data_IF_845222706308
#
_entry.id   IF_845222706308
#
_cell.length_a   1.000
_cell.length_b   1.000
_cell.length_c   1.000
_cell.angle_alpha   90.00
_cell.angle_beta   90.00
_cell.angle_gamma   90.00
#
_symmetry.space_group_name_H-M   'P 1'
#
loop_
_entity.id
_entity.type
_entity.pdbx_description
1 polymer ?
#
# COMPACT_ATOMS: atom_id res chain seq x y z
N UNK A 1 1.33 14.43 -19.63
CA UNK A 1 2.51 14.80 -18.34
C UNK A 1 3.32 13.52 -18.46
N UNK A 2 4.68 13.81 -18.95
CA UNK A 2 5.81 12.86 -19.57
C UNK A 2 5.70 11.98 -18.32
N UNK A 3 5.76 10.79 -18.47
CA UNK A 3 6.48 10.20 -17.11
C UNK A 3 7.65 9.72 -16.95
N UNK A 4 7.99 9.97 -15.08
CA UNK A 4 9.55 9.73 -15.11
C UNK A 4 10.24 8.86 -16.22
N UNK A 5 11.36 9.64 -16.35
CA UNK A 5 12.92 9.25 -17.25
C UNK A 5 12.62 7.56 -17.64
N UNK A 6 12.54 7.38 -19.08
CA UNK A 6 12.21 5.66 -19.64
C UNK A 6 13.97 5.34 -19.33
N UNK A 7 14.76 5.52 -18.59
CA UNK A 7 15.79 4.98 -18.44
C UNK A 7 15.59 4.19 -17.11
N UNK A 8 14.56 5.00 -15.84
CA UNK A 8 14.66 3.81 -14.99
C UNK A 8 13.74 2.56 -15.23
N UNK A 9 13.14 2.41 -16.09
CA UNK A 9 12.23 0.86 -16.30
C UNK A 9 13.85 -0.40 -16.29
N UNK A 10 13.61 -0.91 -15.76
CA UNK A 10 14.05 -2.58 -15.63
C UNK A 10 13.23 -3.46 -16.70
N UNK A 11 13.68 -4.24 -17.47
CA UNK A 11 12.96 -5.04 -18.46
C UNK A 11 12.04 -4.80 -18.97
N UNK A 12 12.41 -4.16 -19.88
CA UNK A 12 11.14 -3.52 -20.86
C UNK A 12 10.67 -3.76 -21.78
N UNK A 13 11.58 -4.99 -22.44
CA UNK A 13 11.13 -6.30 -23.55
C UNK A 13 10.73 -6.90 -22.79
N UNK A 14 10.77 -7.22 -21.59
CA UNK A 14 9.95 -8.55 -21.18
C UNK A 14 8.30 -8.57 -20.79
N UNK A 15 7.64 -9.80 -21.34
CA UNK A 15 6.09 -9.15 -20.86
C UNK A 15 5.89 -9.92 -19.43
N UNK A 16 6.45 -11.00 -19.03
CA UNK A 16 6.29 -11.73 -17.60
C UNK A 16 6.88 -12.62 -17.48
N UNK A 17 7.44 -12.41 -15.88
CA UNK A 17 8.33 -13.14 -15.02
C UNK A 17 7.59 -14.39 -14.00
N UNK A 18 8.58 -14.99 -13.71
CA UNK A 18 8.67 -15.68 -12.86
C UNK A 18 9.75 -15.16 -11.23
N UNK A 19 9.62 -14.33 -10.86
CA UNK A 19 10.43 -13.81 -9.57
C UNK A 19 10.12 -15.21 -8.35
N UNK A 20 11.45 -15.60 -8.01
CA UNK A 20 12.06 -16.29 -7.27
C UNK A 20 13.23 -15.96 -5.98
N UNK A 21 12.50 -16.23 -5.09
CA UNK A 21 14.01 -15.89 -3.70
C UNK A 21 15.44 -16.87 -3.95
N UNK A 22 15.83 -15.92 -3.69
CA UNK A 22 17.81 -16.64 -3.77
C UNK A 22 18.47 -18.25 -2.95
N UNK A 23 16.81 -18.30 -2.55
CA UNK A 23 16.73 -19.66 -1.62
C UNK A 23 16.01 -20.83 -1.74
N UNK A 24 15.31 -20.56 -3.23
CA UNK A 24 14.18 -21.56 -3.25
C UNK A 24 14.79 -22.70 -5.05
N UNK A 25 14.37 -23.69 -3.99
CA UNK A 25 15.20 -25.18 -5.21
C UNK A 25 13.43 -25.87 -5.99
N UNK A 26 13.28 -26.35 -7.22
CA UNK A 26 12.50 -26.29 -7.74
C UNK A 26 12.88 -28.12 -7.80
N UNK A 27 11.43 -28.77 -7.58
CA UNK A 27 11.60 -30.51 -7.27
C UNK A 27 10.76 -30.98 -8.86
N UNK A 28 9.99 -29.78 -9.36
CA UNK A 28 9.11 -30.01 -10.50
C UNK A 28 9.63 -29.37 -12.07
N UNK A 29 9.05 -29.64 -12.75
CA UNK A 29 9.43 -28.21 -14.07
C UNK A 29 8.82 -27.44 -13.62
N UNK A 30 9.51 -26.50 -13.82
CA UNK A 30 8.97 -24.72 -13.65
C UNK A 30 7.65 -24.36 -14.95
N UNK A 31 7.96 -25.30 -16.08
CA UNK A 31 6.52 -24.95 -17.22
C UNK A 31 5.52 -25.01 -16.47
N UNK A 32 5.03 -26.06 -15.49
CA UNK A 32 3.95 -26.33 -15.17
C UNK A 32 3.29 -24.89 -13.79
N UNK A 33 4.30 -24.57 -13.26
CA UNK A 33 4.03 -22.70 -12.68
C UNK A 33 3.82 -22.15 -13.06
N UNK A 34 4.39 -22.05 -14.58
CA UNK A 34 4.64 -21.02 -15.81
C UNK A 34 2.85 -21.18 -16.97
N UNK A 35 2.93 -22.11 -17.21
CA UNK A 35 1.16 -22.42 -17.67
C UNK A 35 0.15 -21.89 -16.83
N UNK A 36 0.06 -21.53 -15.37
CA UNK A 36 -0.48 -20.42 -14.54
C UNK A 36 -1.26 -19.20 -15.25
N UNK A 37 0.25 -18.29 -15.69
CA UNK A 37 -0.16 -16.93 -16.65
C UNK A 37 -0.88 -17.05 -17.39
N UNK A 38 -1.05 -18.51 -18.38
CA UNK A 38 -2.29 -18.55 -19.74
C UNK A 38 -3.59 -18.41 -18.66
N UNK A 39 -4.15 -18.36 -17.73
CA UNK A 39 -4.88 -17.99 -16.92
C UNK A 39 -5.77 -16.67 -16.44
N UNK A 40 -4.95 -16.42 -16.79
CA UNK A 40 -4.43 -14.31 -16.27
C UNK A 40 -5.69 -14.00 -17.18
N UNK A 41 -6.63 -13.56 -16.64
CA UNK A 41 -7.79 -12.42 -17.34
C UNK A 41 -6.85 -10.97 -17.30
N UNK A 42 -7.74 -10.01 -17.74
CA UNK A 42 -7.42 -8.92 -18.07
C UNK A 42 -7.03 -8.21 -17.34
N UNK A 43 -7.29 -8.27 -15.66
CA UNK A 43 -6.90 -7.84 -14.57
C UNK A 43 -6.04 -7.83 -13.61
N UNK A 44 -5.51 -9.62 -13.90
CA UNK A 44 -4.38 -10.09 -13.05
C UNK A 44 -2.87 -9.40 -13.48
N UNK A 45 -2.04 -9.06 -12.56
CA UNK A 45 -1.26 -8.22 -12.27
C UNK A 45 -0.52 -9.30 -12.23
N UNK A 46 -0.33 -10.38 -10.84
CA UNK A 46 0.51 -11.17 -10.16
C UNK A 46 -0.70 -12.32 -9.86
N UNK A 47 0.50 -13.70 -9.58
CA UNK A 47 -0.13 -14.67 -8.14
C UNK A 47 0.82 -15.11 -7.53
N UNK A 48 0.26 -15.17 -6.43
CA UNK A 48 1.12 -15.58 -5.43
C UNK A 48 0.58 -16.98 -4.69
N UNK A 49 0.90 -17.57 -3.93
CA UNK A 49 0.67 -19.22 -3.00
C UNK A 49 0.09 -18.13 -1.67
N UNK A 50 -1.13 -19.19 -0.89
CA UNK A 50 -0.83 -19.06 0.41
C UNK A 50 0.27 -19.15 1.10
N UNK A 51 0.37 -18.64 2.37
CA UNK A 51 1.86 -18.69 3.18
C UNK A 51 1.93 -19.91 3.75
N UNK A 52 0.57 -20.22 3.96
CA UNK A 52 0.73 -21.92 4.52
C UNK A 52 -0.76 -22.53 4.68
N UNK A 53 -1.48 -23.76 4.23
CA UNK A 53 -2.51 -24.28 3.88
C UNK A 53 -3.44 -24.27 5.27
N UNK A 54 -2.58 -24.92 6.54
CA UNK A 54 -3.20 -24.88 7.87
C UNK A 54 -3.20 -23.70 8.69
N UNK A 55 -4.35 -22.78 8.84
CA UNK A 55 -4.46 -21.82 9.34
C UNK A 55 -3.66 -21.63 10.76
N UNK A 56 -3.49 -22.87 11.65
CA UNK A 56 -3.21 -22.91 12.92
C UNK A 56 -1.69 -22.85 13.37
N UNK A 57 -0.88 -23.04 12.08
CA UNK A 57 0.26 -23.40 11.92
C UNK A 57 0.70 -22.10 11.42
N UNK A 58 0.05 -21.58 10.62
CA UNK A 58 0.93 -20.21 9.87
C UNK A 58 1.41 -19.03 10.58
N UNK A 59 2.23 -18.58 9.82
CA UNK A 59 3.22 -17.00 11.03
C UNK A 59 1.97 -15.93 10.76
N UNK A 60 1.16 -15.51 9.91
CA UNK A 60 0.34 -14.68 9.79
C UNK A 60 -0.84 -14.67 10.94
N UNK A 61 -1.29 -15.91 10.73
CA UNK A 61 -2.67 -16.30 11.21
C UNK A 61 -2.18 -16.14 13.43
N UNK A 62 -0.86 -16.22 13.54
CA UNK A 62 -0.36 -16.73 15.19
C UNK A 62 0.06 -15.81 15.71
N UNK A 63 0.74 -14.63 14.70
CA UNK A 63 1.43 -13.61 15.06
C UNK A 63 1.53 -12.46 14.36
N UNK A 64 0.72 -11.94 13.37
CA UNK A 64 0.35 -10.72 12.46
C UNK A 64 -0.80 -10.17 13.75
N UNK A 65 0.45 -8.65 13.82
CA UNK A 65 -0.90 -7.80 14.43
C UNK A 65 -1.85 -6.89 13.48
N UNK A 66 -1.95 -7.04 12.04
CA UNK A 66 -2.54 -6.52 11.40
C UNK A 66 -3.17 -7.64 10.46
N UNK A 67 -3.75 -6.48 9.68
CA UNK A 67 -4.51 -7.09 8.31
C UNK A 67 -3.70 -8.30 7.78
N UNK A 68 -4.39 -9.09 7.33
CA UNK A 68 -3.64 -9.51 6.09
C UNK A 68 -4.56 -11.10 5.15
N UNK A 69 -4.43 -10.56 3.78
CA UNK A 69 -5.04 -11.39 2.76
C UNK A 69 -5.68 -13.03 3.30
N UNK A 70 -6.38 -13.51 2.77
CA UNK A 70 -7.29 -14.74 3.44
C UNK A 70 -7.59 -15.27 4.85
N UNK A 71 -7.27 -16.41 5.19
CA UNK A 71 -6.58 -16.84 6.57
C UNK A 71 -5.61 -17.36 7.23
N UNK A 72 -4.81 -17.28 6.09
CA UNK A 72 -2.82 -17.93 6.08
C UNK A 72 -2.06 -16.96 5.46
N UNK A 73 -2.41 -15.99 4.68
CA UNK A 73 -2.13 -14.78 4.34
C UNK A 73 -1.05 -14.97 2.76
N UNK A 74 -0.22 -14.31 2.20
CA UNK A 74 0.61 -14.50 0.78
C UNK A 74 1.63 -14.91 1.53
N UNK A 75 2.48 -15.90 0.49
CA UNK A 75 4.09 -16.19 -0.01
C UNK A 75 3.95 -14.83 -0.79
N UNK A 76 5.67 -14.74 -1.10
CA UNK A 76 6.20 -13.49 -1.64
C UNK A 76 7.26 -14.16 -2.42
N UNK A 77 8.06 -15.69 -1.93
CA UNK A 77 9.14 -16.06 -2.23
C UNK A 77 9.16 -16.92 -3.66
N UNK A 78 7.67 -16.84 -4.03
CA UNK A 78 7.83 -17.20 -5.41
C UNK A 78 6.29 -16.11 -6.26
N UNK A 79 6.36 -15.57 -7.14
CA UNK A 79 5.21 -14.88 -7.51
C UNK A 79 5.67 -15.18 -9.08
N UNK A 80 4.57 -14.77 -9.75
CA UNK A 80 4.42 -14.60 -11.32
C UNK A 80 3.82 -13.49 -11.86
N UNK A 81 4.40 -12.77 -12.72
CA UNK A 81 4.16 -11.18 -12.98
C UNK A 81 3.75 -10.76 -14.34
N UNK A 82 2.78 -10.43 -14.36
CA UNK A 82 2.63 -9.91 -15.74
C UNK A 82 3.14 -8.29 -15.46
N UNK A 83 3.88 -8.52 -15.94
CA UNK A 83 5.03 -7.00 -16.47
C UNK A 83 4.07 -5.86 -17.07
N UNK A 84 3.94 -6.54 -18.32
CA UNK A 84 3.43 -6.10 -19.68
C UNK A 84 2.15 -4.94 -18.60
N UNK A 85 1.37 -5.54 -17.79
CA UNK A 85 0.34 -4.90 -17.42
C UNK A 85 0.46 -4.24 -16.41
N UNK A 86 1.28 -4.62 -15.02
CA UNK A 86 1.66 -3.98 -14.23
C UNK A 86 2.66 -2.61 -14.58
N UNK A 87 3.37 -2.49 -15.96
CA UNK A 87 4.12 -1.39 -15.80
C UNK A 87 3.17 -0.42 -16.94
N UNK A 88 1.80 -0.84 -17.14
CA UNK A 88 0.14 -0.04 -17.66
C UNK A 88 -0.47 0.58 -16.44
N UNK A 89 0.13 -0.13 -14.95
CA UNK A 89 -0.61 -0.01 -14.15
C UNK A 89 0.36 1.24 -13.04
N UNK A 90 -0.44 2.41 -13.03
CA UNK A 90 0.32 3.89 -12.35
C UNK A 90 0.79 3.23 -10.79
N UNK A 91 1.55 2.73 -10.32
CA UNK A 91 1.99 2.21 -9.19
C UNK A 91 2.78 3.34 -8.38
N UNK A 92 2.34 4.17 -7.70
CA UNK A 92 2.93 5.19 -7.02
C UNK A 92 2.60 5.43 -5.20
N UNK A 93 3.06 4.06 -4.92
CA UNK A 93 2.49 3.65 -3.52
C UNK A 93 3.32 2.81 -2.66
N UNK A 94 4.59 2.97 -2.69
CA UNK A 94 5.48 2.65 -1.75
C UNK A 94 6.66 3.39 -0.72
N UNK A 95 5.99 4.35 0.26
CA UNK A 95 6.53 5.11 0.80
C UNK A 95 7.29 4.75 1.97
N UNK A 96 8.37 4.57 1.96
CA UNK A 96 8.77 3.98 3.12
C UNK A 96 9.79 5.29 4.18
N UNK A 97 10.07 4.58 5.64
CA UNK A 97 10.57 5.60 6.54
C UNK A 97 11.81 6.56 6.36
N UNK A 98 12.45 5.57 5.07
CA UNK A 98 14.15 6.12 4.45
C UNK A 98 13.31 6.93 3.36
N UNK A 99 12.24 7.20 2.62
CA UNK A 99 12.09 8.59 2.10
C UNK A 99 11.91 9.84 2.91
N UNK A 100 12.11 9.99 4.21
CA UNK A 100 11.78 11.01 5.00
C UNK A 100 12.37 10.69 6.39
N UNK A 101 13.73 10.01 6.15
CA UNK A 101 14.84 10.05 7.03
C UNK A 101 16.00 10.99 7.21
N UNK A 102 16.37 11.04 5.95
CA UNK A 102 17.25 12.27 5.99
C UNK A 102 16.64 13.48 5.23
N UNK A 103 15.06 13.66 5.40
CA UNK A 103 14.63 14.61 4.55
C UNK A 103 13.65 14.14 3.38
N UNK A 104 12.95 14.67 3.23
CA UNK A 104 12.03 13.92 1.72
C UNK A 104 12.74 14.20 0.39
N UNK A 105 12.61 13.11 -0.29
CA UNK A 105 13.05 12.58 -1.45
C UNK A 105 12.47 12.24 -2.60
N UNK A 106 10.81 12.24 -2.45
CA UNK A 106 9.74 11.91 -2.79
C UNK A 106 8.69 12.78 -4.10
N UNK A 107 9.47 13.84 -4.81
CA UNK A 107 8.63 14.31 -5.17
C UNK A 107 7.15 14.10 -5.50
N UNK A 108 6.76 12.94 -6.08
CA UNK A 108 5.46 12.35 -5.94
C UNK A 108 4.66 12.29 -4.78
N UNK A 109 5.12 12.00 -3.67
CA UNK A 109 4.52 12.35 -2.45
C UNK A 109 4.39 13.82 -1.99
N UNK A 110 5.44 14.70 -2.23
CA UNK A 110 5.12 15.56 -1.92
C UNK A 110 3.70 16.40 -2.63
N UNK A 111 3.87 16.15 -3.61
CA UNK A 111 2.59 16.80 -4.77
C UNK A 111 1.30 16.10 -4.66
N UNK A 112 1.07 14.72 -4.65
CA UNK A 112 -0.08 14.19 -4.68
C UNK A 112 -0.09 13.42 -3.48
N UNK A 113 0.68 13.38 -2.34
CA UNK A 113 0.72 12.38 -1.35
C UNK A 113 0.66 11.02 -1.11
N UNK A 114 1.11 10.71 -0.09
CA UNK A 114 1.68 9.06 -0.02
C UNK A 114 0.03 8.61 0.08
N UNK A 115 0.08 7.40 -0.64
CA UNK A 115 -1.29 6.15 -0.54
C UNK A 115 -1.18 5.08 -0.32
N UNK A 116 -0.15 4.44 -0.15
CA UNK A 116 0.05 3.61 0.73
C UNK A 116 1.58 3.63 1.10
N UNK A 117 1.24 3.69 2.71
CA UNK A 117 2.78 3.66 4.03
C UNK A 117 3.21 2.31 3.68
N UNK A 118 4.89 1.80 3.86
CA UNK A 118 5.31 0.47 3.78
C UNK A 118 6.19 0.50 4.94
N UNK A 119 5.45 -0.33 6.18
CA UNK A 119 6.56 -0.33 7.23
C UNK A 119 7.36 -1.28 7.07
N UNK A 120 8.82 -1.05 7.72
CA UNK A 120 9.94 -1.92 7.74
C UNK A 120 10.56 -2.26 9.21
N UNK A 121 11.09 -3.28 9.42
CA UNK A 121 11.68 -3.79 11.20
C UNK A 121 11.09 -3.04 12.06
N UNK A 122 9.46 -3.25 11.87
CA UNK A 122 8.76 -3.18 13.13
C UNK A 122 8.18 -1.52 13.25
N UNK A 123 8.44 -0.82 12.30
CA UNK A 123 8.55 0.56 12.56
C UNK A 123 6.81 1.30 13.15
N UNK A 124 6.17 0.38 12.71
CA UNK A 124 4.30 0.93 13.16
C UNK A 124 4.47 0.58 14.44
N UNK A 125 5.36 -0.18 15.55
CA UNK A 125 5.35 -0.43 16.52
C UNK A 125 6.13 -0.42 17.62
N UNK A 126 7.47 0.40 17.07
CA UNK A 126 8.51 0.92 17.76
C UNK A 126 8.55 2.35 17.60
N UNK A 127 9.67 2.71 18.27
CA UNK A 127 9.49 4.24 18.61
C UNK A 127 10.59 5.04 17.74
N UNK A 128 10.52 4.31 16.95
CA UNK A 128 12.25 4.89 15.89
C UNK A 128 11.79 5.63 14.68
N UNK A 129 10.55 5.81 14.28
CA UNK A 129 10.04 6.71 13.72
C UNK A 129 8.42 6.72 14.16
N UNK A 130 8.31 7.50 15.06
CA UNK A 130 7.00 8.13 15.60
C UNK A 130 5.88 8.30 14.57
N UNK A 131 5.99 8.95 13.67
CA UNK A 131 5.14 9.72 12.28
C UNK A 131 4.26 8.37 11.93
N UNK A 132 5.03 7.05 11.95
CA UNK A 132 4.74 6.22 10.95
C UNK A 132 3.52 5.14 12.09
N UNK A 133 4.37 4.90 12.97
CA UNK A 133 3.69 3.96 14.85
C UNK A 133 2.31 5.33 14.51
N UNK A 134 2.04 6.67 14.90
CA UNK A 134 1.40 7.59 14.83
C UNK A 134 0.06 7.25 13.93
N UNK A 135 0.51 7.17 12.43
CA UNK A 135 -0.27 6.66 11.35
C UNK A 135 -1.03 5.47 11.70
N UNK A 136 -0.36 4.41 11.74
CA UNK A 136 -0.96 3.43 12.09
C UNK A 136 -2.08 2.72 13.02
N UNK A 137 -1.21 3.55 14.31
CA UNK A 137 -2.57 3.50 15.34
C UNK A 137 -3.66 4.39 14.83
N UNK A 138 -3.66 5.57 14.35
CA UNK A 138 -4.96 5.83 14.06
C UNK A 138 -6.28 5.24 13.48
N UNK A 139 -5.24 4.61 12.50
CA UNK A 139 -6.21 3.79 11.36
C UNK A 139 -6.48 2.27 11.96
N UNK A 140 -5.47 1.74 12.80
CA UNK A 140 -6.22 0.82 13.85
C UNK A 140 -7.18 1.35 14.61
N UNK A 141 -7.36 2.21 15.13
CA UNK A 141 -8.41 1.98 16.25
C UNK A 141 -9.98 3.35 15.59
N UNK A 142 -9.75 3.24 14.22
CA UNK A 142 -10.23 3.85 13.58
C UNK A 142 -12.01 3.36 13.05
N UNK A 143 -13.00 3.76 13.57
CA UNK A 143 -14.42 2.82 13.38
C UNK A 143 -14.57 2.77 12.15
N UNK A 144 -14.99 1.71 11.73
CA UNK A 144 -15.47 1.55 9.91
C UNK A 144 -16.37 2.21 10.17
N UNK A 145 -16.73 3.09 8.93
CA UNK A 145 -18.20 3.90 8.87
C UNK A 145 -18.48 5.09 9.64
N UNK A 146 -17.17 5.35 10.09
CA UNK A 146 -17.24 6.66 11.20
C UNK A 146 -16.27 8.12 10.57
N UNK A 147 -17.00 9.00 11.39
CA UNK A 147 -16.56 10.26 10.54
C UNK A 147 -15.28 10.45 10.39
N UNK A 148 -14.79 10.74 8.75
CA UNK A 148 -13.50 10.72 8.49
C UNK A 148 -12.81 11.91 9.07
N UNK A 149 -13.49 12.99 9.56
CA UNK A 149 -12.66 14.19 10.01
C UNK A 149 -12.28 14.24 11.56
N UNK A 150 -13.27 13.36 12.63
CA UNK A 150 -13.56 13.52 13.89
C UNK A 150 -13.23 12.18 14.27
N UNK A 151 -12.61 11.15 13.31
CA UNK A 151 -12.06 9.55 14.16
C UNK A 151 -10.93 9.98 13.05
N UNK A 152 -10.58 10.19 12.64
CA UNK A 152 -9.30 9.70 11.57
C UNK A 152 -8.43 11.06 11.44
N UNK A 153 -9.12 11.97 10.61
CA UNK A 153 -8.05 12.97 10.23
C UNK A 153 -7.74 14.03 11.11
N UNK A 154 -8.61 14.45 12.12
CA UNK A 154 -8.05 15.12 13.37
C UNK A 154 -7.58 14.42 14.35
N UNK A 155 -7.68 13.49 14.76
CA UNK A 155 -6.62 12.39 15.80
C UNK A 155 -5.32 12.53 15.08
N UNK A 156 -5.08 12.31 13.82
CA UNK A 156 -3.97 12.12 12.91
C UNK A 156 -3.00 13.26 13.22
N UNK A 157 -3.69 14.57 12.89
CA UNK A 157 -3.13 15.69 13.19
C UNK A 157 -2.92 16.41 14.46
N UNK A 158 -3.59 15.75 15.16
CA UNK A 158 -2.86 15.89 16.68
C UNK A 158 -1.69 15.01 17.37
N UNK A 159 -1.49 13.98 17.03
CA UNK A 159 -0.44 12.66 16.97
C UNK A 159 0.76 13.11 16.13
N UNK A 160 0.43 13.91 15.34
CA UNK A 160 1.44 14.32 14.20
C UNK A 160 2.73 15.77 14.80
N UNK A 161 1.60 16.57 15.76
CA UNK A 161 2.47 17.94 16.10
C UNK A 161 3.44 16.92 17.66
N UNK A 162 3.32 15.66 17.95
CA UNK A 162 4.05 15.16 18.71
C UNK A 162 5.12 14.75 17.81
N UNK A 163 5.23 14.23 16.96
CA UNK A 163 6.75 13.76 15.86
C UNK A 163 7.14 15.02 15.35
N UNK A 164 6.94 15.82 15.29
CA UNK A 164 7.87 16.95 14.72
C UNK A 164 9.28 17.10 15.04
N UNK A 165 9.63 17.01 16.11
CA UNK A 165 11.24 16.34 16.39
C UNK A 165 12.03 15.90 15.37
N UNK A 166 10.96 15.10 14.78
CA UNK A 166 11.75 14.04 13.71
C UNK A 166 11.50 14.41 12.26
N UNK A 167 12.55 14.30 11.04
CA UNK A 167 12.56 15.20 9.79
C UNK A 167 10.87 14.56 9.19
N UNK A 168 10.57 13.20 9.28
CA UNK A 168 9.22 12.73 9.00
C UNK A 168 7.98 13.41 9.62
N UNK A 169 8.56 13.99 10.81
CA UNK A 169 7.39 14.23 11.84
C UNK A 169 6.75 16.16 11.30
N UNK A 170 8.15 16.49 10.62
CA UNK A 170 8.08 17.94 9.84
C UNK A 170 7.20 18.02 8.70
N UNK A 171 7.10 16.88 7.77
CA UNK A 171 6.35 17.14 6.68
C UNK A 171 4.74 16.67 6.85
N UNK A 172 4.33 16.57 7.94
CA UNK A 172 2.95 15.63 8.03
C UNK A 172 1.75 15.87 6.57
N UNK A 173 2.05 16.97 5.66
CA UNK A 173 1.00 17.13 4.90
C UNK A 173 0.89 16.17 3.71
N UNK A 174 2.79 15.39 3.57
CA UNK A 174 2.59 14.47 2.74
C UNK A 174 1.94 13.18 3.09
N UNK A 175 1.17 12.97 4.16
CA UNK A 175 0.38 11.83 4.71
C UNK A 175 -0.75 12.23 4.77
N UNK A 176 -1.13 13.23 4.86
CA UNK A 176 -2.36 13.89 5.19
C UNK A 176 -3.48 13.83 3.74
N UNK A 177 -2.39 14.43 2.85
CA UNK A 177 -3.13 14.95 1.46
C UNK A 177 -4.24 13.85 1.05
N UNK A 178 -3.81 12.63 1.02
CA UNK A 178 -4.52 11.71 0.43
C UNK A 178 -5.73 11.35 1.04
N UNK A 179 -6.08 11.21 2.34
CA UNK A 179 -6.69 11.26 3.39
C UNK A 179 -7.85 12.75 3.14
N UNK A 180 -6.85 13.72 3.47
CA UNK A 180 -8.09 15.09 2.42
C UNK A 180 -8.55 14.90 0.75
N UNK A 181 -8.01 14.44 0.52
CA UNK A 181 -8.81 14.06 -0.93
C UNK A 181 -9.79 12.93 -0.79
N UNK A 182 -9.80 12.20 0.14
CA UNK A 182 -10.72 10.83 0.29
C UNK A 182 -11.32 11.49 0.53
N UNK A 183 -11.31 12.42 1.83
CA UNK A 183 -12.99 13.06 2.49
C UNK A 183 -13.66 13.63 1.51
N UNK A 184 -13.08 15.15 0.66
CA UNK A 184 -13.32 15.79 -0.37
C UNK A 184 -14.51 14.94 -1.42
N UNK A 185 -13.99 14.08 -1.96
CA UNK A 185 -14.66 12.87 -2.59
C UNK A 185 -16.01 12.35 -1.75
N UNK A 186 -15.46 12.11 -0.29
CA UNK A 186 -17.03 10.80 -0.16
C UNK A 186 -17.97 12.14 0.47
N UNK A 187 -17.87 13.57 1.02
CA UNK A 187 -18.24 14.69 0.85
C UNK A 187 -19.27 14.87 -0.52
N UNK A 188 -18.42 14.74 -1.31
CA UNK A 188 -19.34 15.47 -2.62
C UNK A 188 -20.32 14.07 -3.11
N UNK A 189 -19.45 12.89 -3.04
CA UNK A 189 -20.77 12.18 -3.07
C UNK A 189 -21.93 12.33 -1.93
N UNK A 190 -21.43 12.33 -1.04
CA UNK A 190 -23.00 12.49 -0.15
C UNK A 190 -23.70 13.38 -0.10
N UNK A 191 -23.18 14.20 -0.21
CA UNK A 191 -23.93 15.77 -0.04
C UNK A 191 -24.74 16.40 -1.76
N UNK A 192 -23.43 16.22 -2.72
CA UNK A 192 -23.77 16.92 -4.00
C UNK A 192 -24.70 15.94 -4.75
N UNK A 193 -24.64 14.83 -4.43
CA UNK A 193 -25.90 13.56 -5.17
C UNK A 193 -27.05 13.74 -4.62
N UNK A 194 -27.14 13.80 -3.52
CA UNK A 194 -28.23 13.82 -2.70
C UNK A 194 -29.10 15.17 -2.68
N UNK A 195 -28.38 16.03 -2.57
CA UNK A 195 -29.12 17.63 -2.87
C UNK A 195 -29.70 17.43 -4.73
N UNK A 196 -28.43 16.87 -5.68
CA UNK A 196 -29.31 17.09 -7.19
C UNK A 196 -30.08 16.34 -7.17
N UNK A 197 -30.75 14.72 -6.45
CA UNK A 197 -31.38 14.15 -6.56
C UNK A 197 -32.98 14.60 -6.28
N UNK A 198 -32.85 15.32 -4.97
CA UNK A 198 -34.08 16.27 -4.49
C UNK A 198 -34.30 17.22 -5.39
N UNK A 199 -33.72 17.51 -6.43
CA UNK A 199 -34.14 18.93 -7.14
C UNK A 199 -34.93 18.40 -8.39
N UNK A 200 -34.71 17.22 -8.38
CA UNK A 200 -35.91 16.68 -9.44
C UNK A 200 -37.19 16.13 -9.03
N UNK A 201 -38.26 17.12 -8.80
CA UNK A 201 -39.85 17.46 -8.82
C UNK A 201 -40.11 18.53 -9.12
#
# INVERSE_FOLDING_TARGET
>A
MGFGDESMVILKDVDSLLYVDTDVLFLRPIDDIWHILKEFNSTQLAAMAPEHEIPKIGWYSRFARHPYYGTTGVNSGVMLMNLTRIRNTQFRWNYRPDHCMYGSNCKGAEEEGVSILHGNRGVYHDDKQPTFKALYEVIRDFPFEDNLFQSLYYPLQSKFLDTVHTLCGRIPQVFLKQIEKTMKKVYENRVIVYLGANHRY
#
